data_IF_790010855764
#
_entry.id   IF_790010855764
#
_cell.length_a   1.000
_cell.length_b   1.000
_cell.length_c   1.000
_cell.angle_alpha   90.00
_cell.angle_beta   90.00
_cell.angle_gamma   90.00
#
_symmetry.space_group_name_H-M   'P 1'
#
loop_
_entity.id
_entity.type
_entity.pdbx_description
1 polymer ?
#
# COMPACT_ATOMS: atom_id res chain seq x y z
N UNK A 1 40.20 14.29 8.76
CA UNK A 1 40.41 13.67 7.86
C UNK A 1 39.11 12.26 8.09
N UNK A 2 37.74 12.89 8.35
CA UNK A 2 36.81 13.37 7.49
C UNK A 2 36.74 12.33 6.43
N UNK A 3 34.78 12.38 6.32
CA UNK A 3 34.24 11.52 5.86
C UNK A 3 34.19 9.97 5.43
N UNK A 4 33.10 9.34 5.93
CA UNK A 4 31.56 9.35 5.79
C UNK A 4 30.73 9.09 6.90
N UNK A 5 30.28 9.70 8.03
CA UNK A 5 29.13 9.55 8.77
C UNK A 5 27.78 9.59 7.86
N UNK A 6 27.90 9.41 6.58
CA UNK A 6 27.04 9.45 5.83
C UNK A 6 25.99 8.71 4.88
N UNK A 7 26.85 7.59 4.69
CA UNK A 7 26.68 5.95 4.03
C UNK A 7 25.70 5.42 4.65
N UNK A 8 24.55 5.89 5.71
CA UNK A 8 23.92 5.36 6.28
C UNK A 8 22.52 5.69 5.88
N UNK A 9 22.29 6.74 5.25
CA UNK A 9 21.12 7.77 5.04
C UNK A 9 20.20 7.24 3.76
N UNK A 10 21.36 6.57 2.56
CA UNK A 10 20.37 6.31 2.00
C UNK A 10 19.10 4.82 1.59
N UNK A 11 19.46 4.02 2.39
CA UNK A 11 18.41 2.75 3.15
C UNK A 11 17.52 3.15 2.34
N UNK A 12 16.97 3.71 1.49
CA UNK A 12 15.39 3.92 0.55
C UNK A 12 15.23 3.24 -0.37
N UNK A 13 15.76 2.40 -0.30
CA UNK A 13 15.56 0.97 -1.67
C UNK A 13 14.97 -0.70 -0.59
N UNK A 14 13.83 -0.08 -1.00
CA UNK A 14 12.53 -1.87 -0.47
C UNK A 14 13.66 -2.88 -1.45
N UNK A 15 14.67 -2.59 -2.15
CA UNK A 15 15.22 -3.63 -3.41
C UNK A 15 16.19 -4.07 -2.63
N UNK A 16 16.67 -3.92 -1.95
CA UNK A 16 18.10 -4.06 -0.70
C UNK A 16 17.78 -5.08 0.00
N UNK A 17 16.60 -4.48 0.43
CA UNK A 17 15.69 -5.41 1.32
C UNK A 17 15.52 -7.15 1.33
N UNK A 18 15.19 -7.11 0.11
CA UNK A 18 14.79 -7.74 -0.91
C UNK A 18 16.09 -8.89 -1.24
N UNK A 19 17.04 -8.09 -1.59
CA UNK A 19 18.33 -8.69 -2.03
C UNK A 19 19.01 -9.31 -0.89
N UNK A 20 19.07 -8.33 0.20
CA UNK A 20 19.56 -9.26 1.57
C UNK A 20 18.78 -10.03 2.26
N UNK A 21 17.52 -10.70 2.04
CA UNK A 21 17.03 -11.75 2.23
C UNK A 21 17.41 -13.24 0.82
N UNK A 22 17.95 -12.66 -0.11
CA UNK A 22 17.88 -13.72 -1.30
C UNK A 22 19.54 -14.46 -1.25
N UNK A 23 20.64 -13.90 -0.26
CA UNK A 23 21.70 -14.12 0.18
C UNK A 23 22.32 -15.26 0.88
N UNK A 24 21.47 -15.76 1.52
CA UNK A 24 21.56 -16.90 2.78
C UNK A 24 20.80 -18.28 2.04
N UNK A 25 21.27 -19.05 0.92
CA UNK A 25 20.73 -20.13 0.66
C UNK A 25 20.61 -21.21 1.45
N UNK A 26 19.74 -21.04 2.63
CA UNK A 26 19.01 -22.32 3.10
C UNK A 26 18.28 -23.34 2.01
N UNK A 27 18.12 -24.49 2.17
CA UNK A 27 17.91 -25.41 1.71
C UNK A 27 16.11 -25.57 1.46
N UNK A 28 15.58 -24.76 0.01
CA UNK A 28 14.41 -24.38 0.20
C UNK A 28 13.34 -25.61 0.04
N UNK A 29 13.07 -25.59 1.79
CA UNK A 29 12.06 -26.54 2.41
C UNK A 29 10.46 -26.07 1.07
N UNK A 30 9.52 -26.82 0.84
CA UNK A 30 8.58 -25.77 -0.01
C UNK A 30 8.06 -24.98 0.78
N UNK A 31 8.38 -23.52 -0.04
CA UNK A 31 7.86 -22.27 0.40
C UNK A 31 6.50 -22.25 1.04
N UNK A 32 5.72 -22.45 2.23
CA UNK A 32 4.50 -22.43 2.61
C UNK A 32 3.64 -21.31 1.88
N UNK A 33 2.26 -22.07 1.64
CA UNK A 33 2.19 -21.16 0.31
C UNK A 33 1.48 -20.07 1.27
N UNK A 34 0.54 -19.66 2.44
CA UNK A 34 0.97 -18.30 3.48
C UNK A 34 2.03 -17.77 3.32
N UNK A 35 3.07 -17.77 2.82
CA UNK A 35 4.52 -17.22 2.73
C UNK A 35 4.35 -16.30 1.16
N UNK A 36 3.82 -17.09 0.10
CA UNK A 36 3.89 -17.09 -1.12
C UNK A 36 2.51 -16.06 -1.14
N UNK A 37 1.09 -16.47 -0.43
CA UNK A 37 0.20 -15.38 -0.39
C UNK A 37 0.68 -14.08 0.06
N UNK A 38 1.06 -14.21 1.08
CA UNK A 38 1.61 -13.03 1.59
C UNK A 38 2.32 -12.20 0.83
N UNK A 39 3.42 -12.62 0.52
CA UNK A 39 4.71 -11.76 -0.24
C UNK A 39 4.04 -11.33 -1.86
N UNK A 40 2.91 -12.22 -2.26
CA UNK A 40 1.96 -11.38 -3.38
C UNK A 40 1.27 -10.41 -3.57
N UNK A 41 0.50 -10.45 -2.10
CA UNK A 41 -0.24 -9.81 -1.49
C UNK A 41 0.46 -8.57 -1.23
N UNK A 42 1.32 -8.38 -0.61
CA UNK A 42 2.37 -6.70 -0.27
C UNK A 42 2.70 -6.75 -1.17
N UNK A 43 3.67 -7.17 -2.19
CA UNK A 43 4.13 -6.78 -3.36
C UNK A 43 3.11 -5.63 -4.44
N UNK A 44 1.81 -6.88 -4.79
CA UNK A 44 0.57 -5.73 -4.90
C UNK A 44 -0.04 -4.68 -4.38
N UNK A 45 0.08 -4.86 -3.26
CA UNK A 45 -0.81 -3.68 -2.48
C UNK A 45 0.25 -2.39 -2.42
N UNK A 46 1.83 -2.35 -2.08
CA UNK A 46 2.51 -1.42 -1.49
C UNK A 46 2.38 -0.46 -2.78
N UNK A 47 2.21 -0.62 -4.84
CA UNK A 47 2.18 0.34 -5.29
C UNK A 47 1.25 1.04 -5.43
N UNK A 48 -0.05 0.55 -5.00
CA UNK A 48 -1.00 1.13 -4.78
C UNK A 48 -1.58 1.70 -4.04
N UNK A 49 -0.82 1.49 -2.56
CA UNK A 49 -0.99 2.15 -1.37
C UNK A 49 -0.37 3.86 -1.44
N UNK A 50 1.48 3.74 -2.28
CA UNK A 50 1.86 4.22 -2.89
C UNK A 50 1.40 5.16 -3.81
N UNK A 51 0.40 4.67 -4.78
CA UNK A 51 -0.15 5.95 -5.63
C UNK A 51 -1.17 6.61 -4.74
N UNK A 52 -1.71 6.07 -4.09
CA UNK A 52 -2.81 6.89 -3.29
C UNK A 52 -2.42 8.27 -2.55
N UNK A 53 -1.16 7.65 -1.72
CA UNK A 53 -0.83 8.52 -1.11
C UNK A 53 -0.53 9.99 -2.37
N UNK A 54 0.55 9.30 -3.42
CA UNK A 54 0.54 10.88 -4.56
C UNK A 54 -0.86 11.44 -4.67
N UNK A 55 -1.70 10.31 -4.73
CA UNK A 55 -3.05 11.12 -5.62
C UNK A 55 -3.94 12.01 -4.76
N UNK A 56 -4.07 11.54 -3.64
CA UNK A 56 -4.80 12.52 -2.34
C UNK A 56 -3.63 13.71 -1.65
N UNK A 57 -2.51 13.83 -1.62
CA UNK A 57 -1.63 14.86 -2.00
C UNK A 57 -1.87 15.38 -3.24
N UNK A 58 -2.04 15.48 -4.25
CA UNK A 58 -2.33 15.75 -5.52
C UNK A 58 -3.59 16.29 -5.41
N UNK A 59 -4.47 15.63 -5.18
CA UNK A 59 -5.95 16.29 -5.30
C UNK A 59 -6.51 15.97 -3.79
N UNK A 60 -6.49 17.36 -2.78
CA UNK A 60 -6.79 16.96 -1.29
C UNK A 60 -8.27 16.96 -1.27
N UNK A 61 -8.87 16.84 -1.92
CA UNK A 61 -10.44 16.47 -1.87
C UNK A 61 -11.03 15.13 -2.10
N UNK A 62 -9.87 14.30 -2.57
CA UNK A 62 -9.71 13.01 -2.03
C UNK A 62 -9.52 12.62 -0.71
N UNK A 63 -8.84 12.79 -0.15
CA UNK A 63 -8.25 12.78 1.51
C UNK A 63 -9.33 12.98 2.47
N UNK A 64 -9.85 14.89 2.16
CA UNK A 64 -10.64 15.33 2.85
C UNK A 64 -12.16 15.24 3.56
N UNK A 65 -12.56 14.24 2.17
CA UNK A 65 -13.84 13.51 1.96
C UNK A 65 -14.82 14.26 1.15
N UNK A 66 -15.34 13.69 0.22
CA UNK A 66 -16.33 14.80 -0.65
C UNK A 66 -17.75 14.75 -0.09
N UNK A 67 -18.26 15.94 -0.13
CA UNK A 67 -19.60 16.14 0.69
C UNK A 67 -20.76 16.26 -0.44
N UNK A 68 -20.58 15.59 -1.87
CA UNK A 68 -21.41 15.72 -2.55
C UNK A 68 -22.29 14.98 -3.06
N UNK A 69 -23.68 14.74 -4.07
CA UNK A 69 -23.96 13.39 -4.34
C UNK A 69 -23.35 12.56 -5.03
N UNK A 70 -23.41 11.31 -5.08
CA UNK A 70 -22.20 9.87 -5.05
C UNK A 70 -22.33 10.10 -7.26
N UNK A 71 -23.01 10.56 -7.47
CA UNK A 71 -23.16 10.47 -8.97
C UNK A 71 -21.85 12.08 -9.52
N UNK A 72 -22.06 13.11 -8.09
CA UNK A 72 -20.46 13.86 -8.57
C UNK A 72 -19.64 13.50 -7.92
N UNK A 73 -19.57 12.66 -7.11
CA UNK A 73 -18.23 12.07 -6.88
C UNK A 73 -17.38 11.17 -7.41
N UNK A 74 -17.88 10.42 -8.51
CA UNK A 74 -17.56 9.89 -9.51
C UNK A 74 -16.53 10.73 -10.45
N UNK A 75 -17.79 11.49 -11.44
CA UNK A 75 -16.75 12.66 -11.71
C UNK A 75 -15.91 13.71 -11.44
N UNK A 76 -15.78 13.95 -9.77
CA UNK A 76 -14.74 14.13 -9.47
C UNK A 76 -13.15 13.15 -9.69
N UNK A 77 -13.91 12.40 -8.78
CA UNK A 77 -12.49 11.44 -9.04
C UNK A 77 -12.23 10.91 -10.30
N UNK A 78 -12.88 10.62 -11.61
CA UNK A 78 -12.29 10.76 -12.87
C UNK A 78 -11.69 11.86 -13.03
N UNK A 79 -11.69 13.16 -12.90
CA UNK A 79 -11.12 14.06 -13.05
C UNK A 79 -10.33 14.63 -12.42
N UNK A 80 -9.76 14.46 -11.02
CA UNK A 80 -8.39 14.19 -10.73
C UNK A 80 -7.54 13.38 -11.41
N UNK A 81 -7.88 12.27 -11.65
CA UNK A 81 -7.61 10.69 -12.86
C UNK A 81 -6.79 11.38 -14.00
N UNK A 82 -7.83 12.22 -14.95
CA UNK A 82 -7.15 12.96 -16.22
C UNK A 82 -6.26 14.04 -15.94
N UNK A 83 -6.54 14.99 -14.96
CA UNK A 83 -5.29 16.04 -14.51
C UNK A 83 -3.72 15.36 -13.66
N UNK A 84 -4.15 14.48 -13.01
CA UNK A 84 -3.13 13.32 -12.77
C UNK A 84 -2.16 12.89 -14.02
N UNK A 85 -3.21 12.67 -14.86
CA UNK A 85 -2.51 12.19 -16.16
C UNK A 85 -1.85 12.78 -17.08
N UNK A 86 -2.34 14.17 -17.03
CA UNK A 86 -2.18 15.08 -17.93
C UNK A 86 -0.62 15.96 -17.30
N UNK A 87 -0.87 15.98 -15.80
CA UNK A 87 0.21 16.40 -14.90
C UNK A 87 1.67 16.03 -15.62
N UNK A 88 1.61 14.42 -15.35
CA UNK A 88 2.55 13.48 -15.55
C UNK A 88 3.27 13.55 -17.18
N UNK A 89 2.56 13.90 -18.11
CA UNK A 89 2.78 13.81 -19.51
C UNK A 89 3.61 15.23 -19.87
N UNK A 90 3.33 16.35 -18.96
CA UNK A 90 3.65 17.52 -18.79
C UNK A 90 5.20 17.72 -18.40
N UNK A 91 5.14 16.79 -17.21
CA UNK A 91 6.47 16.31 -16.32
C UNK A 91 6.59 16.91 -15.48
N UNK A 92 5.48 17.74 -14.39
CA UNK A 92 4.84 17.93 -13.68
C UNK A 92 5.54 17.83 -12.52
N UNK A 93 6.43 18.24 -11.72
CA UNK A 93 7.10 17.28 -10.27
C UNK A 93 5.84 16.77 -9.55
N UNK A 94 6.54 15.97 -8.53
CA UNK A 94 5.51 15.52 -7.76
C UNK A 94 5.87 16.87 -6.43
N UNK A 95 4.37 16.68 -5.41
CA UNK A 95 4.34 17.97 -4.77
C UNK A 95 5.68 17.27 -3.68
N UNK A 96 6.37 17.60 -3.33
CA UNK A 96 7.48 17.63 -2.14
C UNK A 96 6.75 17.37 -0.63
N UNK A 97 6.94 16.61 0.08
CA UNK A 97 5.99 16.54 1.14
C UNK A 97 6.50 16.86 2.11
N UNK A 98 6.06 17.21 3.32
CA UNK A 98 6.69 17.49 4.51
C UNK A 98 6.00 16.75 5.47
N UNK A 99 6.67 15.71 6.20
CA UNK A 99 5.53 15.16 7.10
C UNK A 99 4.36 16.05 7.73
N UNK A 100 4.91 17.03 8.31
CA UNK A 100 3.28 17.78 8.23
C UNK A 100 2.11 17.74 7.72
N UNK A 101 2.43 17.98 5.95
CA UNK A 101 1.05 17.30 5.08
C UNK A 101 0.65 15.98 5.22
N UNK A 102 1.79 15.46 5.41
CA UNK A 102 0.92 13.44 5.87
C UNK A 102 0.25 13.36 6.88
N UNK A 103 0.57 13.66 7.95
CA UNK A 103 0.12 13.72 9.02
C UNK A 103 -1.45 14.56 9.47
N UNK A 104 -1.35 15.31 8.26
CA UNK A 104 -3.04 16.19 8.63
C UNK A 104 -3.67 15.19 7.69
N UNK A 105 -3.54 15.07 6.34
CA UNK A 105 -4.04 13.85 5.49
C UNK A 105 -4.37 12.65 6.54
N UNK A 106 -3.83 12.47 7.06
CA UNK A 106 -4.14 10.83 8.12
C UNK A 106 -5.12 10.97 8.71
N UNK A 107 -4.98 12.61 9.28
CA UNK A 107 -5.27 12.75 10.41
C UNK A 107 -6.67 12.87 10.42
N UNK A 108 -7.19 13.83 8.75
CA UNK A 108 -8.51 13.95 8.40
C UNK A 108 -9.11 12.54 7.97
N UNK A 109 -8.93 11.71 7.96
CA UNK A 109 -9.67 10.03 7.56
C UNK A 109 -9.74 9.12 9.00
N UNK A 110 -10.51 10.20 10.13
CA UNK A 110 -11.20 10.19 11.23
C UNK A 110 -12.65 9.13 10.92
N UNK A 111 -12.62 7.93 9.95
CA UNK A 111 -14.33 7.58 9.96
C UNK A 111 -13.63 6.38 10.69
N UNK A 112 -14.62 7.01 11.94
CA UNK A 112 -15.00 5.98 13.01
C UNK A 112 -15.96 4.73 12.87
N UNK A 113 -14.68 4.06 12.12
CA UNK A 113 -15.33 2.45 11.91
C UNK A 113 -15.34 1.09 13.07
N UNK A 114 -14.96 1.57 13.85
CA UNK A 114 -14.78 0.59 15.10
C UNK A 114 -16.41 0.92 15.80
N UNK A 115 -16.81 -0.04 15.72
CA UNK A 115 -17.97 -0.30 16.44
C UNK A 115 -17.36 -2.21 16.47
N UNK A 116 -17.06 -1.90 17.96
CA UNK A 116 -16.48 -3.23 18.74
C UNK A 116 -17.69 -4.59 18.51
N UNK A 117 -18.47 -4.86 17.66
CA UNK A 117 -19.34 -6.18 17.90
C UNK A 117 -19.02 -7.27 16.77
N UNK A 118 -18.79 -7.78 17.83
CA UNK A 118 -18.53 -9.85 17.88
C UNK A 118 -17.23 -10.43 16.94
N UNK A 119 -16.15 -9.45 16.91
CA UNK A 119 -14.59 -10.03 16.13
C UNK A 119 -14.59 -11.59 16.45
N UNK A 120 -14.76 -12.14 18.07
CA UNK A 120 -14.04 -13.19 18.56
C UNK A 120 -14.73 -14.61 18.06
N UNK A 121 -15.74 -14.65 17.14
CA UNK A 121 -16.14 -15.29 17.01
C UNK A 121 -15.90 -16.15 15.56
N UNK A 122 -15.90 -15.35 14.21
CA UNK A 122 -16.11 -15.09 13.14
C UNK A 122 -14.30 -15.67 12.69
N UNK A 123 -13.56 -14.49 13.53
CA UNK A 123 -11.70 -14.93 13.17
C UNK A 123 -11.60 -16.35 12.92
N UNK A 124 -11.62 -17.10 13.66
CA UNK A 124 -11.22 -18.46 13.94
C UNK A 124 -11.39 -19.39 12.34
N UNK A 125 -12.95 -19.46 12.10
CA UNK A 125 -13.54 -19.82 10.62
C UNK A 125 -12.90 -19.05 9.43
N UNK A 126 -12.64 -17.97 9.46
CA UNK A 126 -12.21 -17.20 8.38
C UNK A 126 -10.86 -17.72 8.06
N UNK A 127 -9.86 -17.47 9.47
CA UNK A 127 -8.48 -17.88 9.35
C UNK A 127 -8.36 -19.27 8.36
N UNK A 128 -9.23 -20.26 9.15
CA UNK A 128 -9.53 -22.06 8.07
C UNK A 128 -9.52 -21.79 6.63
N UNK A 129 -10.59 -21.03 6.41
CA UNK A 129 -11.25 -20.73 5.35
C UNK A 129 -10.41 -20.21 4.48
N UNK A 130 -9.80 -19.12 4.85
CA UNK A 130 -8.47 -18.63 3.69
C UNK A 130 -7.36 -19.39 3.71
N UNK A 131 -6.76 -20.16 4.88
CA UNK A 131 -6.01 -21.03 4.35
C UNK A 131 -5.94 -22.21 3.46
N UNK A 132 -7.31 -23.02 3.53
CA UNK A 132 -8.08 -23.90 2.59
C UNK A 132 -7.97 -22.96 1.23
N UNK A 133 -8.05 -22.08 1.07
CA UNK A 133 -8.15 -21.07 -0.37
C UNK A 133 -7.03 -21.08 -0.61
N UNK A 134 -5.85 -20.35 0.35
CA UNK A 134 -4.16 -20.33 -0.29
C UNK A 134 -3.98 -21.98 -0.54
N UNK A 135 -4.00 -23.03 0.09
CA UNK A 135 -3.68 -24.25 -0.43
C UNK A 135 -3.97 -25.09 -1.62
N UNK A 136 -5.68 -24.72 -1.48
CA UNK A 136 -6.19 -25.18 -2.95
C UNK A 136 -5.98 -24.26 -4.46
N UNK A 137 -5.50 -22.93 -4.05
CA UNK A 137 -5.36 -21.90 -5.05
C UNK A 137 -3.53 -22.63 -5.56
N UNK A 138 -2.59 -22.73 -4.55
CA UNK A 138 -1.03 -22.96 -4.84
C UNK A 138 -0.56 -24.90 -5.21
N UNK A 139 -1.46 -25.26 -4.89
CA UNK A 139 -1.40 -26.99 -5.10
C UNK A 139 -1.79 -26.89 -6.54
N UNK A 140 -3.00 -25.78 -7.48
CA UNK A 140 -2.98 -26.01 -8.54
C UNK A 140 -1.91 -25.34 -9.51
N UNK A 141 -1.50 -24.83 -9.04
CA UNK A 141 0.05 -24.02 -9.78
C UNK A 141 1.56 -25.38 -9.78
N UNK A 142 1.55 -26.53 -9.62
CA UNK A 142 2.57 -27.06 -9.54
C UNK A 142 2.03 -28.69 -10.01
#
# INVERSE_FOLDING_TARGET
MALLREDLEDLTDDEDFLELVELEAFPRAPRNFQHLFNESQIRTRNPIERFFGVFKRRFPVLALGIRLNVHKVEAIVVACAVLHNIARQMGEAELAVNQEVEEAIENAIDINLDNPVNVNIGLNMNNLTRYNLIMQYFQGLL
#
